data_IF_131040738730
#
_entry.id   IF_131040738730
#
_cell.length_a   1.000
_cell.length_b   1.000
_cell.length_c   1.000
_cell.angle_alpha   90.00
_cell.angle_beta   90.00
_cell.angle_gamma   90.00
#
_symmetry.space_group_name_H-M   'P 1'
#
loop_
_entity.id
_entity.type
_entity.pdbx_description
1 polymer ?
#
# COMPACT_ATOMS: atom_id res chain seq x y z
N UNK A 1 -16.30 -6.64 38.34
CA UNK A 1 -14.91 -6.42 39.27
C UNK A 1 -14.12 -5.71 38.02
N UNK A 2 -14.04 -4.38 38.61
CA UNK A 2 -13.49 -3.06 37.20
C UNK A 2 -12.14 -3.37 36.79
N UNK A 3 -11.85 -3.34 35.65
CA UNK A 3 -10.20 -3.51 35.12
C UNK A 3 -9.52 -2.45 35.49
N UNK A 4 -8.73 -2.87 35.82
CA UNK A 4 -7.60 -1.73 36.71
C UNK A 4 -7.05 -1.10 35.25
N UNK A 5 -6.61 0.69 35.18
CA UNK A 5 -6.39 0.79 34.08
C UNK A 5 -4.94 1.01 34.25
N UNK A 6 -4.36 0.23 33.18
CA UNK A 6 -3.35 0.28 32.63
C UNK A 6 -2.81 1.87 31.97
N UNK A 7 -1.63 1.97 32.83
CA UNK A 7 -1.13 3.56 32.22
C UNK A 7 -1.07 4.31 30.43
N UNK A 8 -2.02 3.37 30.16
CA UNK A 8 -2.19 3.86 28.03
C UNK A 8 -1.31 2.84 27.92
N UNK A 9 -1.01 1.94 28.28
CA UNK A 9 -0.43 0.42 27.78
C UNK A 9 -0.81 -0.52 27.47
N UNK A 10 -1.00 -0.99 26.34
CA UNK A 10 -1.85 -2.21 25.66
C UNK A 10 -1.10 -3.76 25.56
N UNK A 11 -1.32 -4.59 26.16
CA UNK A 11 -0.70 -6.02 25.31
C UNK A 11 -1.13 -6.68 24.03
N UNK A 12 -2.05 -5.68 23.13
CA UNK A 12 -2.00 -6.16 22.16
C UNK A 12 -0.61 -6.13 21.37
N UNK A 13 -0.36 -7.24 20.62
CA UNK A 13 0.66 -7.66 19.51
C UNK A 13 0.39 -5.91 18.08
N UNK A 14 1.49 -5.72 18.15
CA UNK A 14 1.49 -4.97 16.60
C UNK A 14 1.94 -6.01 15.70
N UNK A 15 1.16 -5.97 14.98
CA UNK A 15 1.05 -6.83 13.61
C UNK A 15 1.62 -6.21 12.70
N UNK A 16 3.20 -6.91 12.11
CA UNK A 16 4.20 -6.08 11.31
C UNK A 16 3.76 -7.18 9.88
N UNK A 17 3.69 -8.64 9.67
CA UNK A 17 3.44 -9.40 9.04
C UNK A 17 2.23 -10.35 9.02
N UNK A 18 1.06 -10.48 8.56
CA UNK A 18 -0.20 -11.25 8.72
C UNK A 18 -0.60 -12.19 7.10
N UNK A 19 -1.31 -13.19 7.38
CA UNK A 19 -1.88 -14.11 6.47
C UNK A 19 -2.39 -13.66 5.23
N UNK A 20 -3.21 -12.75 5.28
CA UNK A 20 -3.85 -12.10 4.53
C UNK A 20 -3.17 -11.05 3.49
N UNK A 21 -1.74 -10.93 4.42
CA UNK A 21 -0.55 -9.67 2.87
C UNK A 21 -0.10 -11.11 2.17
N UNK A 22 0.44 -11.79 2.60
CA UNK A 22 0.52 -13.38 2.03
C UNK A 22 0.18 -13.92 1.08
N UNK A 23 -1.03 -13.99 1.08
CA UNK A 23 -2.35 -14.14 -0.09
C UNK A 23 -2.21 -13.22 -0.91
N UNK A 24 -2.24 -12.30 -0.69
CA UNK A 24 -2.90 -10.89 -1.71
C UNK A 24 -1.31 -10.47 -2.78
N UNK A 25 -0.46 -10.63 -1.74
CA UNK A 25 0.94 -10.57 -2.75
C UNK A 25 1.47 -11.35 -3.41
N UNK A 26 1.11 -13.17 -3.09
CA UNK A 26 0.95 -14.03 -4.28
C UNK A 26 0.19 -13.74 -5.05
N UNK A 27 -0.87 -13.36 -5.05
CA UNK A 27 -2.20 -12.45 -6.05
C UNK A 27 -1.64 -12.27 -7.06
N UNK A 28 -1.03 -10.75 -6.42
CA UNK A 28 -0.25 -9.35 -7.39
C UNK A 28 0.56 -10.01 -8.01
N UNK A 29 1.85 -11.38 -7.60
CA UNK A 29 3.01 -11.89 -8.01
C UNK A 29 2.54 -12.92 -9.40
N UNK A 30 1.33 -13.86 -8.94
CA UNK A 30 0.86 -14.47 -10.32
C UNK A 30 0.75 -13.25 -11.44
N UNK A 31 0.27 -12.19 -11.56
CA UNK A 31 -0.39 -11.45 -12.59
C UNK A 31 0.76 -10.63 -13.19
N UNK A 32 1.68 -10.01 -11.81
CA UNK A 32 2.79 -9.12 -12.45
C UNK A 32 4.23 -9.93 -12.77
N UNK A 33 4.07 -11.02 -12.54
CA UNK A 33 5.58 -12.30 -13.15
C UNK A 33 5.90 -11.52 -14.69
N UNK A 34 6.95 -11.99 -15.53
CA UNK A 34 6.99 -11.85 -16.62
C UNK A 34 6.10 -12.69 -17.39
N UNK A 35 5.43 -12.59 -18.65
CA UNK A 35 4.16 -13.45 -19.01
C UNK A 35 2.96 -14.13 -18.04
N UNK A 36 2.85 -13.10 -16.71
CA UNK A 36 1.87 -13.33 -16.33
C UNK A 36 0.68 -12.67 -17.19
N UNK A 37 -0.69 -13.45 -16.37
CA UNK A 37 -1.78 -12.89 -16.68
C UNK A 37 -2.89 -13.23 -15.45
N UNK A 38 -4.29 -12.21 -15.42
CA UNK A 38 -5.54 -12.40 -15.06
C UNK A 38 -5.22 -14.00 -14.81
N UNK A 39 -5.26 -14.63 -13.78
CA UNK A 39 -5.51 -16.23 -13.79
C UNK A 39 -6.94 -16.49 -12.86
N UNK A 40 -7.58 -17.29 -12.55
CA UNK A 40 -8.18 -17.89 -11.95
C UNK A 40 -8.00 -17.99 -10.72
N UNK A 41 -6.74 -18.75 -10.46
CA UNK A 41 -5.66 -18.59 -9.11
C UNK A 41 -5.74 -17.23 -8.61
N UNK A 42 -5.56 -16.14 -9.51
CA UNK A 42 -5.38 -14.61 -8.43
C UNK A 42 -6.29 -14.35 -8.20
N UNK A 43 -7.59 -14.19 -8.46
CA UNK A 43 -8.82 -14.46 -8.65
C UNK A 43 -9.83 -14.97 -7.00
N UNK A 44 -9.32 -16.54 -7.12
CA UNK A 44 -9.39 -17.00 -5.99
C UNK A 44 -9.02 -16.50 -4.53
N UNK A 45 -7.52 -16.25 -4.66
CA UNK A 45 -6.73 -15.61 -3.56
C UNK A 45 -7.42 -14.27 -3.27
N UNK A 46 -7.80 -13.06 -3.95
CA UNK A 46 -8.21 -11.98 -3.71
C UNK A 46 -9.71 -12.52 -2.83
N UNK A 47 -10.29 -13.66 -3.63
CA UNK A 47 -11.64 -13.78 -2.98
C UNK A 47 -11.51 -14.37 -1.69
N UNK A 48 -10.36 -15.38 -1.08
CA UNK A 48 -10.28 -15.55 -0.10
C UNK A 48 -10.44 -14.99 1.09
N UNK A 49 -9.88 -13.21 1.04
CA UNK A 49 -9.84 -12.34 1.43
C UNK A 49 -11.62 -11.74 1.74
N UNK A 50 -12.18 -11.49 0.26
CA UNK A 50 -13.16 -10.79 0.23
C UNK A 50 -14.29 -12.11 1.31
N UNK A 51 -14.38 -13.03 1.28
CA UNK A 51 -15.26 -13.94 2.24
C UNK A 51 -15.33 -13.93 3.32
N UNK A 52 -13.84 -13.58 3.32
CA UNK A 52 -13.91 -13.52 5.01
C UNK A 52 -14.33 -12.01 5.54
N UNK A 53 -14.42 -10.97 4.85
CA UNK A 53 -15.10 -9.76 5.12
C UNK A 53 -16.17 -9.79 4.85
N UNK A 54 -16.81 -10.95 4.45
CA UNK A 54 -18.24 -10.61 3.89
C UNK A 54 -18.76 -10.34 3.10
N UNK A 55 -18.07 -9.79 1.90
CA UNK A 55 -17.99 -9.53 0.35
C UNK A 55 -18.39 -10.21 -0.98
N UNK A 56 -18.82 -9.98 -1.57
CA UNK A 56 -19.23 -10.81 -2.88
C UNK A 56 -18.08 -11.40 -3.56
N UNK A 57 -18.01 -12.58 -4.26
CA UNK A 57 -16.53 -12.67 -5.19
C UNK A 57 -16.88 -12.15 -6.85
N UNK A 58 -15.25 -11.51 -6.75
CA UNK A 58 -15.04 -11.15 -7.84
C UNK A 58 -14.81 -11.94 -9.33
N UNK A 59 -15.37 -11.87 -10.62
CA UNK A 59 -15.33 -12.84 -11.36
C UNK A 59 -13.88 -12.71 -12.51
N UNK A 60 -13.40 -13.32 -13.02
CA UNK A 60 -13.17 -13.26 -14.28
C UNK A 60 -13.13 -12.15 -15.18
N UNK A 61 -14.87 -11.77 -15.93
CA UNK A 61 -15.31 -10.84 -16.26
C UNK A 61 -15.05 -9.48 -16.05
N UNK A 62 -14.52 -9.19 -14.34
CA UNK A 62 -14.71 -8.21 -13.89
C UNK A 62 -12.79 -7.61 -14.29
N UNK A 63 -12.39 -8.40 -14.92
CA UNK A 63 -11.28 -7.60 -14.80
C UNK A 63 -10.76 -8.34 -16.61
N UNK A 64 -11.02 -7.00 -17.37
CA UNK A 64 -10.63 -7.04 -18.37
C UNK A 64 -8.94 -6.93 -18.95
N UNK A 65 -8.36 -6.31 -18.20
CA UNK A 65 -6.76 -6.29 -18.39
C UNK A 65 -6.25 -6.38 -17.25
N UNK A 66 -5.27 -6.57 -17.35
CA UNK A 66 -3.92 -6.62 -15.59
C UNK A 66 -4.12 -5.59 -14.67
N UNK A 67 -3.93 -4.27 -15.60
CA UNK A 67 -4.40 -2.80 -14.45
C UNK A 67 -5.35 -2.94 -13.79
N UNK A 68 -6.89 -3.39 -14.43
CA UNK A 68 -8.52 -3.79 -13.70
C UNK A 68 -7.79 -4.33 -12.63
N UNK A 69 -7.53 -5.58 -12.61
CA UNK A 69 -6.63 -6.62 -11.23
C UNK A 69 -6.12 -6.06 -10.39
N UNK A 70 -5.01 -5.17 -10.69
CA UNK A 70 -4.33 -4.31 -9.70
C UNK A 70 -4.86 -2.96 -9.28
N UNK A 71 -5.74 -2.79 -9.62
CA UNK A 71 -6.44 -1.56 -8.96
C UNK A 71 -7.84 -2.10 -8.44
N UNK A 72 -8.03 -3.46 -8.95
CA UNK A 72 -9.10 -3.77 -7.43
C UNK A 72 -8.25 -4.37 -6.30
N UNK A 73 -7.06 -4.54 -6.36
CA UNK A 73 -6.04 -5.77 -5.45
C UNK A 73 -5.66 -4.72 -4.75
N UNK A 74 -5.21 -3.19 -5.07
CA UNK A 74 -4.84 -2.19 -4.56
C UNK A 74 -5.73 -1.69 -3.47
N UNK A 75 -7.09 -1.67 -4.61
CA UNK A 75 -8.31 -1.73 -3.29
C UNK A 75 -8.68 -2.59 -2.05
N UNK A 76 -8.25 -3.58 -2.45
CA UNK A 76 -8.64 -4.82 -1.49
C UNK A 76 -7.07 -4.53 -0.07
N UNK A 77 -6.38 -4.10 -0.64
CA UNK A 77 -5.19 -4.03 0.29
C UNK A 77 -5.25 -2.87 1.11
N UNK A 78 -6.10 -1.93 0.36
CA UNK A 78 -6.75 -0.75 1.15
C UNK A 78 -7.33 -0.97 2.28
N UNK A 79 -8.47 -1.58 2.20
CA UNK A 79 -9.57 -1.95 3.32
C UNK A 79 -9.00 -2.91 4.43
N UNK A 80 -8.23 -4.00 3.59
CA UNK A 80 -7.61 -4.84 4.62
C UNK A 80 -6.79 -4.61 5.94
N UNK A 81 -5.54 -3.98 5.40
CA UNK A 81 -4.39 -3.19 5.53
C UNK A 81 -4.71 -2.26 6.61
N UNK A 82 -5.65 -1.24 6.64
CA UNK A 82 -6.43 0.34 6.97
C UNK A 82 -6.00 0.05 8.43
N UNK A 83 -5.14 1.06 9.02
CA UNK A 83 -4.55 1.43 10.27
C UNK A 83 -3.52 0.44 10.75
N UNK A 84 -3.28 -0.17 9.48
CA UNK A 84 -1.48 -0.67 9.99
C UNK A 84 -0.78 -0.97 9.56
N UNK A 85 0.34 -1.34 9.19
CA UNK A 85 1.99 -0.63 8.89
C UNK A 85 2.17 0.20 7.38
N UNK A 86 1.21 1.19 7.70
CA UNK A 86 1.01 2.03 6.18
C UNK A 86 1.28 1.67 4.76
N UNK A 87 0.75 0.56 4.59
CA UNK A 87 1.39 -0.38 3.33
C UNK A 87 0.57 0.31 2.22
N UNK A 88 -0.67 0.55 2.03
CA UNK A 88 -1.21 1.48 1.07
C UNK A 88 -0.52 2.28 0.80
N UNK A 89 0.34 2.97 1.04
CA UNK A 89 0.97 4.21 0.70
C UNK A 89 2.39 3.51 -0.53
N UNK A 90 2.65 3.06 0.42
CA UNK A 90 4.23 1.92 -0.28
C UNK A 90 3.19 1.16 -1.43
N UNK A 91 2.31 0.46 -1.17
CA UNK A 91 1.60 -0.21 -2.55
C UNK A 91 1.22 0.76 -4.34
N UNK A 92 0.68 2.07 -3.52
CA UNK A 92 0.37 2.56 -4.17
C UNK A 92 1.78 3.72 -5.21
N UNK A 93 2.89 4.04 -4.05
CA UNK A 93 3.66 4.32 -4.96
C UNK A 93 5.08 3.44 -5.71
N UNK A 94 4.68 1.92 -5.79
CA UNK A 94 5.70 1.12 -6.11
C UNK A 94 4.55 1.08 -7.62
N UNK A 95 3.63 1.14 -7.63
CA UNK A 95 2.58 1.31 -8.84
C UNK A 95 2.37 2.66 -9.33
N UNK A 96 3.14 3.81 -8.96
CA UNK A 96 2.91 5.14 -9.62
C UNK A 96 1.40 5.85 -9.26
N UNK A 97 0.70 5.75 -8.28
CA UNK A 97 -0.91 5.92 -8.46
C UNK A 97 -0.77 6.72 -7.34
N UNK A 98 0.24 7.02 -5.98
CA UNK A 98 -0.04 8.09 -5.59
C UNK A 98 -0.94 9.22 -5.32
N UNK A 99 0.21 10.09 -6.73
CA UNK A 99 -0.07 11.12 -6.80
C UNK A 99 -1.46 11.28 -6.91
N UNK A 100 -1.78 10.56 -8.22
CA UNK A 100 -3.17 10.46 -8.98
C UNK A 100 -4.49 10.37 -7.90
N UNK A 101 -4.16 8.96 -6.40
CA UNK A 101 -4.93 9.29 -5.75
C UNK A 101 -5.15 10.01 -4.52
N UNK A 102 -3.93 11.63 -4.50
CA UNK A 102 -3.54 12.33 -3.69
C UNK A 102 -5.01 13.50 -4.12
N UNK A 103 -4.36 13.35 -5.90
CA UNK A 103 -5.08 14.85 -6.56
C UNK A 103 -6.70 14.02 -6.76
N UNK A 104 -6.89 13.33 -6.93
CA UNK A 104 -8.64 12.43 -7.15
C UNK A 104 -9.54 12.87 -5.52
N UNK A 105 -8.49 12.80 -4.51
CA UNK A 105 -9.61 13.20 -2.95
C UNK A 105 -9.22 15.02 -2.68
N UNK A 106 -8.24 15.11 -2.66
CA UNK A 106 -7.39 15.50 -1.52
C UNK A 106 -6.83 17.53 -3.06
N UNK A 107 -7.00 17.51 -4.47
CA UNK A 107 -6.84 18.20 -5.10
C UNK A 107 -7.11 19.76 -4.79
N UNK A 108 -7.97 20.16 -3.98
CA UNK A 108 -8.30 21.08 -3.75
C UNK A 108 -7.45 22.01 -2.30
N UNK A 109 -6.84 21.09 -1.73
CA UNK A 109 -5.87 20.86 -0.19
C UNK A 109 -4.64 20.76 -0.30
N UNK A 110 -3.88 20.03 -1.52
CA UNK A 110 -3.21 19.29 -1.51
C UNK A 110 -2.05 20.00 -2.88
N UNK A 111 -1.85 21.69 -2.47
CA UNK A 111 -1.18 21.89 -3.48
C UNK A 111 0.21 21.32 -3.36
N UNK A 112 1.13 21.04 -2.89
CA UNK A 112 2.30 20.56 -2.98
C UNK A 112 2.41 19.26 -3.24
N UNK A 113 1.28 18.38 -3.87
CA UNK A 113 1.54 16.98 -4.40
C UNK A 113 2.17 16.90 -5.31
N UNK A 114 3.14 15.75 -5.50
CA UNK A 114 4.14 15.79 -6.60
C UNK A 114 4.81 14.46 -6.19
N UNK A 115 5.25 13.54 -7.70
CA UNK A 115 6.01 12.71 -7.55
C UNK A 115 7.40 12.58 -6.91
N UNK A 116 7.89 13.51 -6.87
CA UNK A 116 8.94 13.83 -5.93
C UNK A 116 8.84 13.40 -4.54
N UNK A 117 7.55 13.66 -3.93
CA UNK A 117 7.40 13.09 -2.80
C UNK A 117 6.98 11.92 -2.21
N UNK A 118 7.37 11.21 -3.12
CA UNK A 118 7.06 9.50 -3.15
C UNK A 118 8.06 9.39 -2.12
N UNK A 119 9.41 9.31 -2.03
CA UNK A 119 10.93 10.00 -1.07
C UNK A 119 10.60 11.01 -0.04
N UNK A 120 10.62 10.43 1.63
CA UNK A 120 10.91 11.28 1.96
C UNK A 120 12.45 12.30 1.97
N UNK A 121 12.26 13.58 2.79
CA UNK A 121 14.13 14.11 2.45
C UNK A 121 14.91 13.01 3.34
N UNK A 122 15.60 13.02 3.54
CA UNK A 122 17.05 13.03 3.85
C UNK A 122 17.29 13.85 4.93
N UNK A 123 17.74 13.19 5.96
CA UNK A 123 17.76 14.16 7.76
C UNK A 123 19.35 15.31 6.86
N UNK A 124 18.88 16.88 7.33
CA UNK A 124 19.82 17.18 7.10
C UNK A 124 21.41 16.83 7.66
N UNK A 125 21.18 16.63 8.68
CA UNK A 125 22.93 16.20 9.59
C UNK A 125 23.43 15.27 8.66
N UNK A 126 22.80 14.16 8.21
CA UNK A 126 23.25 13.16 7.06
C UNK A 126 23.99 13.83 5.96
N UNK A 127 23.22 14.33 5.67
CA UNK A 127 23.62 15.61 3.98
C UNK A 127 25.07 16.12 4.95
N UNK A 128 24.95 17.07 5.50
CA UNK A 128 26.07 17.40 6.09
C UNK A 128 27.36 16.76 6.61
N UNK A 129 26.94 15.74 7.40
CA UNK A 129 28.28 14.98 7.53
C UNK A 129 28.70 14.24 5.86
N UNK A 130 27.95 13.86 5.44
CA UNK A 130 27.97 13.19 3.68
C UNK A 130 28.73 14.49 3.03
N UNK A 131 29.71 15.25 3.48
CA UNK A 131 30.59 16.10 2.69
C UNK A 131 30.45 16.41 1.21
N UNK A 132 28.95 16.33 0.94
CA UNK A 132 28.60 16.46 -1.00
C UNK A 132 28.48 14.48 -1.33
N UNK A 133 28.64 13.95 -0.98
CA UNK A 133 28.66 12.59 -1.08
C UNK A 133 27.38 12.13 -1.07
N UNK A 134 26.87 12.64 -0.27
CA UNK A 134 24.75 12.14 0.31
C UNK A 134 24.22 13.73 -0.15
N UNK A 135 23.62 13.09 -1.40
CA UNK A 135 22.61 14.18 -2.14
C UNK A 135 21.26 13.78 -1.84
N UNK A 136 20.50 14.65 -1.46
CA UNK A 136 19.07 14.91 -1.36
C UNK A 136 18.28 14.48 -2.43
N UNK A 137 17.54 13.48 -1.85
CA UNK A 137 16.13 13.26 -3.05
C UNK A 137 15.83 13.99 -3.48
N UNK A 138 15.47 13.98 -5.43
CA UNK A 138 14.86 14.90 -6.26
C UNK A 138 13.44 15.72 -5.21
N UNK A 139 13.61 17.20 -5.56
CA UNK A 139 12.45 17.99 -5.25
C UNK A 139 12.60 18.57 -3.63
N UNK A 140 13.35 18.31 -3.11
CA UNK A 140 13.39 18.64 -1.64
C UNK A 140 15.28 19.56 -1.56
N UNK A 141 15.18 21.19 -0.94
CA UNK A 141 16.42 21.92 -0.66
C UNK A 141 17.28 21.07 -0.49
N UNK A 142 18.49 21.62 -0.94
CA UNK A 142 19.53 21.59 -0.12
C UNK A 142 19.69 22.45 1.50
#
# INVERSE_FOLDING_TARGET
>A
AGVAANNNYSNLDIVLYRYADVILSLAEAIVMKPEGSVTEEAIDLMNLIRKRANLDDKKQSDFPTKEAFIDQLLTERSHEFWCENGQYRADLIRFDKLYDRVMSLNSGIAPYANKDKYLFPLPLSVIVDGKGMVIQNKGYGN
#
